data_IF_877274404704
#
_entry.id   IF_877274404704
#
_cell.length_a   1.000
_cell.length_b   1.000
_cell.length_c   1.000
_cell.angle_alpha   90.00
_cell.angle_beta   90.00
_cell.angle_gamma   90.00
#
_symmetry.space_group_name_H-M   'P 1'
#
loop_
_entity.id
_entity.type
_entity.pdbx_description
1 polymer ?
#
# COMPACT_ATOMS: atom_id res chain seq x y z
N UNK A 1 -11.46 -2.40 -2.01
CA UNK A 1 -11.08 -1.79 -1.34
C UNK A 1 -9.20 -1.49 -1.14
N UNK A 2 -8.65 -0.22 -1.18
CA UNK A 2 -7.58 -0.73 -1.15
C UNK A 2 -6.73 -0.51 0.54
N UNK A 3 -5.95 -1.15 0.79
CA UNK A 3 -5.44 -1.05 2.05
C UNK A 3 -3.71 -1.25 1.95
N UNK A 4 -3.30 0.03 2.92
CA UNK A 4 -1.97 0.34 3.34
C UNK A 4 -1.71 0.06 4.42
N UNK A 5 -0.57 -0.47 4.69
CA UNK A 5 -0.22 -0.86 6.30
C UNK A 5 1.46 -0.77 6.34
N UNK A 6 1.54 -0.15 7.49
CA UNK A 6 3.03 -0.57 8.09
C UNK A 6 3.64 -1.30 9.15
N UNK A 7 5.00 -1.39 8.89
CA UNK A 7 5.50 -2.27 9.68
C UNK A 7 6.87 -2.26 9.91
N UNK A 8 7.89 -2.85 10.47
CA UNK A 8 9.63 -2.42 10.71
C UNK A 8 10.84 -3.54 10.84
N UNK A 9 11.00 -4.09 10.14
CA UNK A 9 11.94 -4.94 9.59
C UNK A 9 13.34 -4.57 10.10
N UNK A 10 13.98 -5.30 11.34
CA UNK A 10 15.46 -5.31 11.71
C UNK A 10 16.48 -4.91 10.91
N UNK A 11 16.69 -3.83 10.70
CA UNK A 11 17.75 -3.20 9.85
C UNK A 11 19.06 -3.96 9.01
N UNK A 12 19.49 -4.60 10.35
CA UNK A 12 20.37 -5.30 10.22
C UNK A 12 20.25 -7.10 9.62
N UNK A 13 18.66 -7.22 9.61
CA UNK A 13 18.15 -8.19 8.68
C UNK A 13 17.31 -7.98 7.75
N UNK A 14 17.51 -6.85 7.00
CA UNK A 14 16.66 -6.55 5.81
C UNK A 14 17.41 -7.20 4.59
N UNK A 15 18.48 -7.90 4.43
CA UNK A 15 19.03 -9.04 3.36
C UNK A 15 18.29 -10.03 2.97
N UNK A 16 18.44 -10.82 4.34
CA UNK A 16 17.88 -11.75 4.80
C UNK A 16 16.02 -11.85 4.38
N UNK A 17 15.41 -10.71 4.78
CA UNK A 17 14.09 -10.83 4.73
C UNK A 17 14.05 -10.65 2.84
N UNK A 18 14.76 -9.81 2.26
CA UNK A 18 14.37 -9.43 0.72
C UNK A 18 14.79 -11.03 0.11
N UNK A 19 15.61 -11.41 0.67
CA UNK A 19 16.02 -13.09 -0.19
C UNK A 19 14.53 -13.66 0.09
N UNK A 20 14.06 -13.60 1.06
CA UNK A 20 13.14 -15.05 1.61
C UNK A 20 11.86 -14.09 0.96
N UNK A 21 11.80 -12.75 0.83
CA UNK A 21 10.33 -12.78 -0.23
C UNK A 21 10.75 -12.48 -2.00
N UNK A 22 11.93 -12.96 -1.93
CA UNK A 22 12.75 -13.11 -3.31
C UNK A 22 11.55 -14.62 -4.06
N UNK A 23 11.50 -15.73 -3.13
CA UNK A 23 10.57 -16.71 -3.84
C UNK A 23 9.78 -17.13 -2.80
N UNK A 24 8.63 -16.82 -2.51
CA UNK A 24 7.28 -16.91 -1.60
C UNK A 24 7.39 -18.12 -1.76
N UNK A 25 7.15 -18.84 -0.37
CA UNK A 25 6.17 -20.74 -0.90
C UNK A 25 4.96 -20.40 -1.76
N UNK A 26 5.73 -21.20 -2.81
CA UNK A 26 4.03 -21.14 -3.97
C UNK A 26 2.93 -21.76 -3.04
N UNK A 27 2.73 -22.41 -1.96
CA UNK A 27 1.57 -22.81 -1.20
C UNK A 27 1.32 -21.60 -0.09
N UNK A 28 1.95 -20.97 -0.03
CA UNK A 28 1.63 -19.35 0.85
C UNK A 28 0.74 -18.53 -0.23
N UNK A 29 1.64 -18.01 -1.31
CA UNK A 29 1.35 -17.68 -2.75
C UNK A 29 -0.63 -17.50 -2.59
N UNK A 30 -0.82 -18.99 -2.89
CA UNK A 30 -1.75 -19.71 -3.17
C UNK A 30 -3.05 -19.42 -1.90
N UNK A 31 -2.62 -19.79 -1.07
CA UNK A 31 -3.36 -19.51 0.46
C UNK A 31 -3.64 -17.71 0.47
N UNK A 32 -2.66 -16.98 0.05
CA UNK A 32 -3.19 -15.34 -0.14
C UNK A 32 -4.24 -15.02 -1.20
N UNK A 33 -3.79 -15.57 -2.09
CA UNK A 33 -5.04 -15.26 -3.43
C UNK A 33 -6.61 -16.08 -2.60
N UNK A 34 -6.39 -17.36 -2.42
CA UNK A 34 -7.73 -17.73 -2.06
C UNK A 34 -8.57 -17.06 -0.90
N UNK A 35 -7.28 -16.32 0.10
CA UNK A 35 -8.25 -15.66 1.15
C UNK A 35 -8.23 -14.53 0.89
N UNK A 36 -8.57 -14.03 -0.66
CA UNK A 36 -8.87 -12.53 -1.20
C UNK A 36 -7.87 -11.54 -0.96
N UNK A 37 -6.51 -11.98 -1.24
CA UNK A 37 -5.38 -10.73 -1.08
C UNK A 37 -4.73 -10.63 -2.33
N UNK A 38 -5.17 -9.24 -2.97
CA UNK A 38 -5.14 -9.27 -4.28
C UNK A 38 -4.19 -8.09 -4.18
N UNK A 39 -3.57 -8.42 -5.76
CA UNK A 39 -2.34 -6.98 -5.84
C UNK A 39 -1.47 -6.78 -4.91
N UNK A 40 -1.31 -7.49 -4.43
CA UNK A 40 -0.24 -7.52 -2.73
C UNK A 40 1.35 -7.07 -3.47
N UNK A 41 1.50 -6.08 -2.59
CA UNK A 41 2.91 -5.80 -3.06
C UNK A 41 3.38 -5.14 -1.35
N UNK A 42 4.69 -5.37 -1.27
CA UNK A 42 5.84 -5.09 -0.37
C UNK A 42 6.72 -4.06 -0.37
N UNK A 43 6.93 -2.88 0.03
CA UNK A 43 8.06 -2.07 -0.38
C UNK A 43 8.82 -2.02 0.99
N UNK A 44 10.34 -2.14 0.97
CA UNK A 44 10.98 -1.80 2.21
C UNK A 44 11.73 -0.46 2.34
N UNK A 45 11.98 0.20 3.22
CA UNK A 45 12.71 1.42 3.30
C UNK A 45 14.08 1.20 3.79
N UNK A 46 14.99 1.89 3.28
CA UNK A 46 16.18 1.69 3.69
C UNK A 46 16.48 1.53 5.57
N UNK A 47 15.00 2.24 6.07
CA UNK A 47 15.55 2.31 7.43
C UNK A 47 14.92 1.17 8.66
N UNK A 48 14.48 0.25 7.18
CA UNK A 48 13.56 -0.97 7.70
C UNK A 48 12.08 -1.12 7.79
N UNK A 49 11.72 0.75 7.35
CA UNK A 49 10.47 0.53 7.48
C UNK A 49 9.59 0.10 6.25
N UNK A 50 8.51 -0.99 6.23
CA UNK A 50 7.68 -1.72 5.67
C UNK A 50 6.52 -1.27 5.75
N UNK A 51 6.33 -0.98 4.24
CA UNK A 51 5.24 -0.44 3.58
C UNK A 51 4.50 -1.76 2.83
N UNK A 52 3.47 -2.17 3.07
CA UNK A 52 2.51 -2.80 1.78
C UNK A 52 1.25 -2.45 1.68
N UNK A 53 0.75 -2.74 0.24
CA UNK A 53 -0.44 -2.53 -0.13
C UNK A 53 -0.85 -3.46 -0.82
N UNK A 54 -2.17 -3.76 -0.40
CA UNK A 54 -3.36 -4.67 -1.23
C UNK A 54 -4.61 -4.26 -1.64
N UNK A 55 -5.13 -5.16 -2.65
CA UNK A 55 -6.80 -4.86 -2.57
C UNK A 55 -7.43 -5.89 -2.31
N UNK A 56 -8.49 -5.98 -1.51
CA UNK A 56 -9.42 -6.86 -1.04
C UNK A 56 -11.40 -6.47 -0.66
N UNK A 57 -12.04 -7.01 -0.90
CA UNK A 57 -13.41 -6.78 -0.97
C UNK A 57 -13.51 -6.47 1.07
N UNK A 58 -12.92 -7.11 1.76
CA UNK A 58 -12.93 -7.31 3.19
C UNK A 58 -11.73 -7.33 4.03
N UNK A 59 -10.95 -6.62 4.53
CA UNK A 59 -9.47 -6.76 4.86
C UNK A 59 -9.83 -7.78 6.36
N UNK A 60 -10.51 -7.46 6.94
CA UNK A 60 -10.87 -8.36 8.21
C UNK A 60 -10.84 -9.66 7.89
N UNK A 61 -12.05 -9.88 6.85
CA UNK A 61 -12.39 -11.27 6.40
C UNK A 61 -11.04 -12.05 5.96
N UNK A 62 -10.42 -11.05 4.95
CA UNK A 62 -9.35 -11.86 4.06
C UNK A 62 -8.15 -12.21 5.42
N UNK A 63 -7.72 -11.42 6.56
CA UNK A 63 -6.87 -11.51 7.56
C UNK A 63 -7.25 -12.88 8.21
N UNK A 64 -8.80 -12.94 8.68
CA UNK A 64 -9.36 -14.06 9.36
C UNK A 64 -9.33 -15.43 8.14
N UNK A 65 -9.15 -15.51 6.78
CA UNK A 65 -9.33 -16.24 6.01
C UNK A 65 -7.85 -17.36 6.48
N UNK A 66 -6.62 -15.78 5.79
CA UNK A 66 -5.43 -16.58 6.50
C UNK A 66 -5.49 -16.83 7.67
N UNK A 67 -5.84 -16.35 8.65
CA UNK A 67 -5.35 -16.64 9.99
C UNK A 67 -5.47 -18.47 10.66
N UNK A 68 -6.38 -19.03 9.53
CA UNK A 68 -6.38 -20.20 9.84
C UNK A 68 -5.87 -21.35 9.25
N UNK A 69 -4.84 -20.73 8.18
CA UNK A 69 -4.14 -21.96 7.54
C UNK A 69 -2.96 -21.84 8.64
N UNK A 70 -2.67 -23.16 7.87
CA UNK A 70 -1.59 -24.24 8.67
C UNK A 70 -0.22 -23.26 8.11
N UNK A 71 -0.25 -22.94 6.44
CA UNK A 71 0.70 -22.48 5.69
C UNK A 71 1.45 -20.95 6.33
N UNK A 72 0.16 -20.30 6.61
CA UNK A 72 -0.10 -18.84 7.00
C UNK A 72 1.33 -19.18 8.70
N UNK A 73 0.47 -19.70 9.37
CA UNK A 73 1.21 -19.54 10.67
C UNK A 73 3.05 -20.40 10.90
N UNK A 74 2.76 -21.15 9.66
CA UNK A 74 4.86 -21.78 9.59
C UNK A 74 5.21 -20.28 9.01
N UNK A 75 4.34 -19.29 7.67
CA UNK A 75 5.22 -18.69 7.48
C UNK A 75 5.34 -17.16 8.36
N UNK A 76 4.57 -17.38 8.87
CA UNK A 76 4.65 -15.78 10.33
C UNK A 76 5.63 -16.22 11.09
N UNK A 77 5.68 -17.54 11.93
CA UNK A 77 6.75 -18.22 12.73
C UNK A 77 8.29 -17.40 12.25
N UNK A 78 8.56 -18.33 10.99
CA UNK A 78 10.07 -17.82 10.44
C UNK A 78 9.94 -16.29 10.30
N UNK A 79 9.22 -15.23 9.86
CA UNK A 79 9.27 -13.99 9.47
C UNK A 79 8.98 -13.04 11.15
N UNK A 80 8.48 -13.80 12.11
CA UNK A 80 8.83 -13.08 13.58
C UNK A 80 10.17 -12.73 13.73
N UNK A 81 11.22 -13.63 13.39
CA UNK A 81 12.55 -13.01 13.74
C UNK A 81 13.19 -11.91 13.16
N UNK A 82 12.35 -11.68 12.02
CA UNK A 82 13.08 -10.35 11.15
C UNK A 82 12.38 -9.24 11.61
N UNK A 83 11.06 -9.36 12.14
CA UNK A 83 10.15 -8.06 12.39
C UNK A 83 10.74 -7.10 14.15
N UNK A 84 10.82 -6.14 13.64
CA UNK A 84 11.87 -5.33 15.07
C UNK A 84 10.63 -5.38 15.96
N UNK A 85 9.00 -5.53 15.60
CA UNK A 85 8.12 -5.34 16.85
C UNK A 85 7.55 -6.81 16.95
N UNK A 86 7.94 -7.78 18.27
CA UNK A 86 7.53 -9.04 17.92
C UNK A 86 6.41 -9.94 18.89
N UNK A 87 5.61 -8.41 19.45
CA UNK A 87 4.67 -9.24 20.75
C UNK A 87 3.80 -9.70 20.03
N UNK A 88 3.52 -9.60 18.34
CA UNK A 88 2.40 -10.71 17.73
C UNK A 88 2.96 -11.38 16.41
N UNK A 89 2.39 -12.13 15.94
CA UNK A 89 2.89 -12.06 14.62
C UNK A 89 2.65 -11.23 13.62
N UNK A 90 3.62 -11.32 12.98
CA UNK A 90 4.09 -9.58 12.31
C UNK A 90 2.62 -9.56 11.29
N UNK A 91 2.02 -10.55 10.49
CA UNK A 91 0.20 -9.86 9.85
C UNK A 91 -0.16 -9.51 11.09
N UNK A 92 -0.33 -9.65 12.21
CA UNK A 92 -0.95 -8.95 13.18
C UNK A 92 -0.75 -7.54 14.00
N UNK A 93 0.51 -7.37 13.59
CA UNK A 93 0.99 -6.46 14.15
C UNK A 93 1.13 -5.36 12.92
N UNK A 94 0.66 -5.37 11.54
CA UNK A 94 0.50 -4.16 10.77
C UNK A 94 -0.53 -3.15 11.12
N UNK A 95 0.47 -1.59 11.33
CA UNK A 95 -0.58 -0.56 11.35
C UNK A 95 -0.81 -0.07 9.96
N UNK A 96 -2.86 -0.15 9.88
CA UNK A 96 -3.15 0.49 8.79
C UNK A 96 -3.05 2.00 8.62
N UNK A 97 -2.86 2.34 7.54
CA UNK A 97 -2.57 3.69 6.97
C UNK A 97 -3.51 4.55 6.06
N UNK A 98 -4.21 5.60 6.60
CA UNK A 98 -5.19 5.66 6.14
C UNK A 98 -5.16 6.41 4.13
N UNK A 99 -5.96 6.21 4.02
CA UNK A 99 -6.31 6.43 2.41
C UNK A 99 -6.27 8.09 2.00
N UNK A 100 -5.70 8.95 2.16
CA UNK A 100 -6.31 9.84 1.86
C UNK A 100 -6.72 10.47 0.57
N UNK A 101 -6.22 9.98 -0.57
CA UNK A 101 -6.46 10.37 -2.11
C UNK A 101 -6.37 9.05 -2.50
N UNK A 102 -7.41 9.22 -3.80
CA UNK A 102 -6.93 8.24 -4.96
C UNK A 102 -7.36 9.07 -6.30
N UNK A 103 -7.34 9.06 -7.34
CA UNK A 103 -6.90 10.09 -8.62
C UNK A 103 -8.08 9.39 -8.95
N UNK A 104 -8.33 8.31 -9.39
CA UNK A 104 -9.67 7.58 -10.22
C UNK A 104 -10.67 7.77 -9.65
N UNK A 105 -10.62 7.54 -8.01
CA UNK A 105 -12.22 7.81 -7.36
C UNK A 105 -12.37 9.29 -7.75
N UNK A 106 -12.11 10.07 -7.41
CA UNK A 106 -12.11 11.37 -8.06
C UNK A 106 -12.38 11.98 -9.33
N UNK A 107 -11.80 11.40 -10.36
CA UNK A 107 -11.94 11.89 -11.64
C UNK A 107 -13.43 10.66 -11.99
N UNK A 108 -13.65 9.46 -11.33
CA UNK A 108 -15.21 9.18 -11.44
C UNK A 108 -16.17 9.98 -10.75
N UNK A 109 -15.87 10.48 -9.71
CA UNK A 109 -16.83 11.32 -9.20
C UNK A 109 -16.77 13.10 -9.64
N UNK A 110 -16.11 13.29 -10.32
CA UNK A 110 -15.79 14.65 -11.30
C UNK A 110 -16.66 14.39 -12.76
N UNK A 111 -16.66 13.28 -13.22
CA UNK A 111 -17.27 12.69 -14.57
C UNK A 111 -18.86 12.65 -13.63
N UNK A 112 -19.05 12.61 -12.49
CA UNK A 112 -20.89 12.06 -12.65
C UNK A 112 -21.00 13.87 -12.36
N UNK A 113 -20.71 14.71 -11.87
CA UNK A 113 -20.94 16.00 -11.85
C UNK A 113 -20.97 16.83 -13.09
N UNK A 114 -21.54 16.84 -13.82
CA UNK A 114 -20.88 17.02 -15.36
C UNK A 114 -21.69 18.50 -15.05
N UNK A 115 -21.91 19.44 -14.94
CA UNK A 115 -23.00 20.33 -14.62
C UNK A 115 -21.83 21.32 -14.83
N UNK A 116 -22.80 22.43 -14.98
CA UNK A 116 -22.29 23.88 -14.72
C UNK A 116 -21.14 24.26 -14.48
N UNK A 117 -20.95 23.42 -13.40
CA UNK A 117 -19.83 24.49 -12.57
C UNK A 117 -18.73 24.33 -12.75
N UNK A 118 -18.55 23.55 -14.09
CA UNK A 118 -16.95 23.21 -14.44
C UNK A 118 -16.57 23.99 -14.98
N UNK A 119 -17.62 25.07 -15.58
CA UNK A 119 -17.37 25.48 -16.53
C UNK A 119 -16.08 26.65 -16.30
N UNK A 120 -15.70 26.97 -16.71
CA UNK A 120 -15.49 27.70 -17.57
C UNK A 120 -14.82 29.05 -16.57
N UNK A 121 -15.52 29.28 -15.74
CA UNK A 121 -14.28 30.79 -15.33
C UNK A 121 -13.32 30.15 -14.40
N UNK A 122 -13.41 28.64 -13.87
CA UNK A 122 -12.54 28.36 -12.79
C UNK A 122 -11.40 27.72 -14.08
N UNK A 123 -11.81 27.14 -15.18
CA UNK A 123 -10.89 27.24 -16.31
C UNK A 123 -10.01 28.02 -16.50
N UNK A 124 -10.50 29.24 -16.55
CA UNK A 124 -9.95 30.63 -17.24
C UNK A 124 -8.82 30.69 -16.07
N UNK A 125 -9.42 31.11 -14.61
CA UNK A 125 -8.34 31.38 -13.76
C UNK A 125 -7.02 30.42 -13.55
N UNK A 126 -7.34 29.06 -13.65
CA UNK A 126 -6.54 28.17 -13.35
C UNK A 126 -5.75 27.86 -14.22
N UNK A 127 -6.14 27.78 -15.28
CA UNK A 127 -5.15 28.18 -16.90
C UNK A 127 -4.10 29.10 -16.53
N UNK A 128 -4.55 30.41 -16.18
CA UNK A 128 -3.84 31.25 -16.38
C UNK A 128 -2.05 31.12 -14.93
N UNK A 129 -2.81 30.84 -13.96
CA UNK A 129 -2.02 30.24 -12.65
C UNK A 129 -1.18 28.62 -12.76
N UNK A 130 -1.59 28.08 -13.56
CA UNK A 130 -0.86 26.86 -13.72
C UNK A 130 0.08 26.98 -14.80
N UNK A 131 0.18 28.37 -15.58
CA UNK A 131 1.50 28.20 -16.27
C UNK A 131 2.37 28.87 -15.91
N UNK A 132 1.65 29.94 -14.89
CA UNK A 132 2.64 31.11 -13.73
C UNK A 132 3.82 30.28 -12.93
N UNK A 133 2.64 29.26 -12.13
CA UNK A 133 3.75 28.48 -11.44
C UNK A 133 4.71 27.55 -12.15
N UNK A 134 3.91 26.67 -12.94
CA UNK A 134 4.89 25.77 -13.88
C UNK A 134 6.23 26.80 -14.53
N UNK A 135 6.30 27.51 -14.80
CA UNK A 135 7.21 28.73 -15.03
C UNK A 135 8.46 29.14 -14.33
N UNK A 136 7.81 28.83 -13.42
CA UNK A 136 8.73 29.29 -11.69
C UNK A 136 9.27 28.11 -11.61
N UNK A 137 8.60 27.30 -11.04
CA UNK A 137 9.24 25.70 -10.78
C UNK A 137 10.52 25.30 -12.02
N UNK A 138 10.12 25.77 -13.01
CA UNK A 138 11.19 25.27 -13.71
C UNK A 138 12.42 26.21 -13.92
N UNK A 139 12.93 27.39 -13.62
CA UNK A 139 13.04 28.45 -13.19
C UNK A 139 14.58 27.82 -12.24
N UNK A 140 13.60 27.10 -10.99
CA UNK A 140 14.20 26.93 -9.57
C UNK A 140 14.84 26.20 -10.10
N UNK A 141 14.63 24.83 -10.76
CA UNK A 141 15.15 23.38 -11.16
C UNK A 141 16.52 23.45 -12.01
N UNK A 142 16.84 24.99 -13.21
CA UNK A 142 17.50 24.83 -13.78
C UNK A 142 18.67 25.46 -13.43
#
# INVERSE_FOLDING_TARGET
MRVCFRSSVHPELMAEYKQRHAAVWPEMLKALKDAGWNNYSLFLAPDGQLIGYLECEDYKAAQARMAVTEVNGRWQAEMATLFANSDLPPDQGFEIVEEVFNLEDQLAAADSVKEPYAVTDAVTGAHINTDSAAHEYQKEQA
#
